data_IF_410851217356
#
_entry.id   IF_410851217356
#
_cell.length_a   1.000
_cell.length_b   1.000
_cell.length_c   1.000
_cell.angle_alpha   90.00
_cell.angle_beta   90.00
_cell.angle_gamma   90.00
#
_symmetry.space_group_name_H-M   'P 1'
#
loop_
_entity.id
_entity.type
_entity.pdbx_description
1 polymer ?
#
# COMPACT_ATOMS: atom_id res chain seq x y z
N UNK A 1 -4.28 5.96 12.00
CA UNK A 1 -3.46 6.74 11.15
C UNK A 1 -1.97 6.37 11.10
N UNK A 2 -1.50 5.37 12.09
CA UNK A 2 -0.21 4.95 11.27
C UNK A 2 -0.41 3.99 11.04
N UNK A 3 -1.70 3.26 10.42
CA UNK A 3 -1.83 1.80 9.99
C UNK A 3 -2.15 2.24 8.39
N UNK A 4 -2.43 3.67 7.69
CA UNK A 4 -2.71 3.61 6.69
C UNK A 4 -2.40 3.44 5.33
N UNK A 5 -0.61 3.16 5.74
CA UNK A 5 0.52 2.76 4.75
C UNK A 5 0.53 1.29 4.68
N UNK A 6 0.05 0.13 5.66
CA UNK A 6 -0.37 -1.11 5.56
C UNK A 6 -1.13 -1.54 5.23
N UNK A 7 -2.47 -0.34 5.21
CA UNK A 7 -3.24 -0.75 4.13
C UNK A 7 -3.70 -1.02 2.79
N UNK A 8 -3.03 0.27 2.65
CA UNK A 8 -2.48 0.71 1.04
C UNK A 8 -1.73 -0.98 0.67
N UNK A 9 -0.70 -1.28 1.42
CA UNK A 9 -0.23 -2.76 1.12
C UNK A 9 -1.06 -3.57 0.98
N UNK A 10 -1.93 -4.01 2.21
CA UNK A 10 -3.23 -5.02 1.86
C UNK A 10 -3.94 -4.73 0.42
N UNK A 11 -4.57 -3.83 0.74
CA UNK A 11 -5.63 -3.27 -0.71
C UNK A 11 -5.27 -4.05 -2.10
N UNK A 12 -3.50 -3.39 -2.15
CA UNK A 12 -2.81 -4.22 -3.10
C UNK A 12 -2.81 -5.95 -3.40
N UNK A 13 -2.18 -6.58 -2.09
CA UNK A 13 -2.08 -7.55 -2.02
C UNK A 13 -2.42 -8.61 -1.69
N UNK A 14 -3.18 -8.47 -1.32
CA UNK A 14 -4.78 -8.96 -0.22
C UNK A 14 -6.12 -9.32 -0.85
N UNK A 15 -6.25 -7.72 -1.44
CA UNK A 15 -7.78 -7.52 -2.32
C UNK A 15 -7.81 -7.42 -3.37
N UNK A 16 -6.44 -7.60 -4.18
CA UNK A 16 -6.13 -7.50 -5.46
C UNK A 16 -6.58 -6.05 -6.05
N UNK A 17 -6.51 -4.82 -5.56
CA UNK A 17 -7.05 -4.01 -5.92
C UNK A 17 -5.52 -3.42 -6.65
N UNK A 18 -6.08 -2.46 -8.26
CA UNK A 18 -5.03 -1.85 -8.72
C UNK A 18 -4.46 -0.54 -8.01
N UNK A 19 -3.44 0.08 -8.23
CA UNK A 19 -3.56 1.11 -8.22
C UNK A 19 -4.02 2.80 -8.28
N UNK A 20 -4.82 2.88 -9.73
CA UNK A 20 -5.62 3.45 -9.95
C UNK A 20 -6.87 3.12 -8.92
N UNK A 21 -7.15 2.14 -8.65
CA UNK A 21 -8.45 1.64 -7.91
C UNK A 21 -8.54 2.32 -6.24
N UNK A 22 -6.86 1.64 -5.79
CA UNK A 22 -6.36 2.44 -4.49
C UNK A 22 -6.80 4.07 -4.15
N UNK A 23 -6.06 4.56 -5.27
CA UNK A 23 -5.76 5.89 -5.51
C UNK A 23 -7.58 6.62 -5.34
N UNK A 24 -8.44 5.56 -6.12
CA UNK A 24 -9.48 6.76 -6.03
C UNK A 24 -10.37 5.99 -4.61
N UNK A 25 -10.27 5.21 -3.79
CA UNK A 25 -10.75 4.39 -2.87
C UNK A 25 -9.77 5.55 -1.91
N UNK A 26 -8.57 5.64 -1.56
CA UNK A 26 -8.15 6.59 -0.58
C UNK A 26 -8.39 7.84 -0.90
N UNK A 27 -8.31 8.58 -1.98
CA UNK A 27 -8.56 9.75 -2.24
C UNK A 27 -7.21 10.27 -2.59
N UNK A 28 -6.44 9.87 -2.91
CA UNK A 28 -4.83 9.72 -2.87
C UNK A 28 -4.18 10.20 -4.37
N UNK A 29 -3.31 10.94 -4.90
CA UNK A 29 -2.71 10.86 -5.71
C UNK A 29 -2.05 9.52 -6.23
N UNK A 30 -2.09 9.22 -7.51
CA UNK A 30 -1.29 7.44 -7.93
C UNK A 30 -0.31 7.24 -7.59
N UNK A 31 0.47 8.66 -7.59
CA UNK A 31 1.98 8.37 -7.13
C UNK A 31 1.95 8.12 -5.86
N UNK A 32 1.38 8.58 -5.55
CA UNK A 32 1.47 8.45 -3.55
C UNK A 32 1.41 7.19 -3.54
N UNK A 33 0.05 6.42 -3.72
CA UNK A 33 -0.40 5.02 -3.78
C UNK A 33 0.79 4.06 -3.91
N UNK A 34 1.75 4.23 -5.00
CA UNK A 34 2.84 3.51 -5.49
C UNK A 34 3.81 3.70 -4.75
N UNK A 35 4.12 4.43 -3.76
CA UNK A 35 5.21 5.23 -2.99
C UNK A 35 5.08 4.21 -1.46
N UNK A 36 3.77 4.31 -0.95
CA UNK A 36 2.77 4.09 -0.10
C UNK A 36 3.17 2.22 -0.13
N UNK A 37 2.80 1.85 -1.32
CA UNK A 37 2.87 0.52 -1.15
C UNK A 37 4.58 -0.16 -1.68
N UNK A 38 5.14 0.24 -1.99
CA UNK A 38 6.90 0.30 -1.65
C UNK A 38 7.47 0.13 -0.92
N UNK A 39 7.22 1.26 -0.06
CA UNK A 39 7.33 1.82 1.34
C UNK A 39 7.04 0.06 2.67
N UNK A 40 5.69 -0.15 2.05
CA UNK A 40 4.58 -0.87 3.01
C UNK A 40 5.08 -2.55 2.78
N UNK A 41 5.38 -2.56 1.59
CA UNK A 41 6.49 -3.98 1.11
C UNK A 41 7.94 -4.07 1.61
N UNK A 42 8.75 -2.78 1.63
CA UNK A 42 9.78 -3.31 2.22
C UNK A 42 9.95 -3.56 3.74
N UNK A 43 8.83 -2.72 4.67
CA UNK A 43 8.32 -3.14 6.08
C UNK A 43 7.75 -4.29 6.27
N UNK A 44 7.46 -4.74 5.23
CA UNK A 44 6.35 -6.36 5.48
C UNK A 44 7.47 -7.22 5.63
N UNK A 45 8.49 -6.99 4.46
CA UNK A 45 9.51 -7.67 4.35
C UNK A 45 10.55 -8.03 5.46
N UNK A 46 10.97 -6.86 6.15
CA UNK A 46 11.55 -6.72 7.10
C UNK A 46 11.01 -7.05 7.69
N UNK A 47 9.63 -6.99 7.93
CA UNK A 47 9.02 -7.74 9.75
C UNK A 47 9.06 -9.46 9.99
N UNK A 48 9.32 -9.76 8.45
CA UNK A 48 9.02 -11.44 7.99
C UNK A 48 10.47 -12.01 8.07
N UNK A 49 11.59 -10.96 8.05
CA UNK A 49 13.27 -11.65 7.97
C UNK A 49 13.54 -11.63 6.54
N UNK A 50 13.02 -10.93 5.75
CA UNK A 50 13.93 -10.75 4.18
C UNK A 50 14.43 -10.12 4.21
#
# INVERSE_FOLDING_TARGET
AKKSRCIDSVMYYASGYSYDEISEILNIPVGTVRSRISFGRKMIFHALGY
#
